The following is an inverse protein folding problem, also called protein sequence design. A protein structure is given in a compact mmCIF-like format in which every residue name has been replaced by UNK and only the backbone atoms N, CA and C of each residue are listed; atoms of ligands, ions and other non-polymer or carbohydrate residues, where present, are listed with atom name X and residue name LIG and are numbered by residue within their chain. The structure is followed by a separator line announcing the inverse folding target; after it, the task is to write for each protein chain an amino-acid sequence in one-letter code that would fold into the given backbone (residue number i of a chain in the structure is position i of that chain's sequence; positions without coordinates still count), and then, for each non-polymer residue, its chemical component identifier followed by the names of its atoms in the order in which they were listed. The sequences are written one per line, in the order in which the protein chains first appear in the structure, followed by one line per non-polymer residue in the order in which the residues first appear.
data_IF_105865559551
#
_entry.id   IF_105865559551
#
_cell.length_a   1.000
_cell.length_b   1.000
_cell.length_c   1.000
_cell.angle_alpha   90.00
_cell.angle_beta   90.00
_cell.angle_gamma   90.00
#
_symmetry.space_group_name_H-M   'P 1'
#
loop_
_entity.id
_entity.type
_entity.pdbx_description
1 polymer ?
#
# COMPACT_ATOMS: atom_id res chain seq x y z
N UNK A 1 4.33 10.37 -5.60
CA UNK A 1 4.00 8.84 -5.69
C UNK A 1 5.12 8.34 -6.75
N UNK A 2 4.58 7.11 -6.60
CA UNK A 2 5.41 5.90 -7.04
C UNK A 2 4.61 5.10 -7.85
N UNK A 3 5.42 4.49 -8.80
CA UNK A 3 4.62 3.08 -9.86
C UNK A 3 5.35 2.27 -9.24
N UNK A 4 4.99 1.14 -8.52
CA UNK A 4 5.02 -0.06 -8.31
C UNK A 4 5.33 -0.69 -9.75
N UNK A 5 6.41 -1.34 -10.09
CA UNK A 5 6.03 -2.39 -11.19
C UNK A 5 6.57 -3.63 -11.02
N UNK A 6 6.81 -3.97 -9.89
CA UNK A 6 7.00 -5.68 -10.19
C UNK A 6 5.73 -6.52 -9.94
N UNK A 7 5.76 -7.61 -10.59
CA UNK A 7 4.44 -8.67 -10.45
C UNK A 7 5.44 -9.19 -9.36
N UNK A 8 4.62 -9.88 -8.49
CA UNK A 8 4.52 -11.12 -7.67
C UNK A 8 3.96 -12.41 -7.81
N UNK A 9 4.80 -13.41 -6.87
CA UNK A 9 3.90 -14.85 -7.21
C UNK A 9 2.77 -15.27 -5.87
N UNK A 10 3.10 -14.25 -4.82
CA UNK A 10 2.57 -14.75 -3.77
C UNK A 10 1.66 -13.15 -3.11
N UNK A 11 0.56 -13.08 -2.26
CA UNK A 11 0.20 -11.93 -1.97
C UNK A 11 0.81 -11.54 -1.02
N UNK A 12 2.11 -12.12 -0.15
CA UNK A 12 2.49 -12.05 0.86
C UNK A 12 3.85 -10.72 -0.13
N UNK A 13 4.32 -11.59 -1.18
CA UNK A 13 5.50 -11.19 -1.77
C UNK A 13 4.96 -9.81 -2.09
N UNK A 14 3.85 -9.71 -2.83
CA UNK A 14 2.94 -8.19 -3.42
C UNK A 14 2.88 -7.44 -2.57
N UNK A 15 2.45 -7.58 -1.38
CA UNK A 15 2.61 -6.53 -0.40
C UNK A 15 3.77 -6.35 -0.27
N UNK A 16 4.76 -6.56 0.49
CA UNK A 16 5.97 -6.37 0.68
C UNK A 16 6.40 -5.18 -0.85
N UNK A 17 6.48 -5.57 -1.75
CA UNK A 17 6.60 -4.95 -3.02
C UNK A 17 5.74 -3.09 -2.29
N UNK A 18 4.55 -3.43 -2.52
CA UNK A 18 3.21 -1.94 -2.28
C UNK A 18 4.11 -1.46 -0.74
N UNK A 19 4.46 -1.82 0.24
CA UNK A 19 4.82 -1.12 1.23
C UNK A 19 6.45 -0.40 1.18
N UNK A 20 7.03 -1.24 0.13
CA UNK A 20 8.23 -0.85 -0.21
C UNK A 20 8.22 0.22 -1.09
N UNK A 21 6.93 0.38 -2.00
CA UNK A 21 6.99 1.50 -2.68
C UNK A 21 6.06 2.77 -2.42
N UNK A 22 4.95 2.41 -0.65
CA UNK A 22 4.58 3.42 -0.25
C UNK A 22 6.09 3.96 0.73
N UNK A 23 6.67 3.17 1.14
CA UNK A 23 8.09 3.66 1.92
C UNK A 23 8.65 4.72 1.00
N UNK A 24 8.96 4.36 0.18
CA UNK A 24 10.21 5.00 -1.18
C UNK A 24 9.25 6.50 -1.54
N UNK A 25 7.97 6.50 -1.45
CA UNK A 25 7.21 7.44 -2.19
C UNK A 25 7.27 8.28 -1.01
N UNK A 26 7.52 7.98 0.39
CA UNK A 26 7.51 9.17 1.74
C UNK A 26 8.67 9.79 2.25
N UNK A 27 9.77 9.06 1.49
CA UNK A 27 10.97 9.26 1.85
C UNK A 27 11.50 10.16 0.71
N UNK A 28 10.80 9.94 -0.79
CA UNK A 28 11.17 10.90 -1.98
C UNK A 28 10.21 12.29 -1.62
N UNK A 29 9.04 12.38 -1.13
CA UNK A 29 8.07 13.47 -0.49
C UNK A 29 9.09 13.94 0.69
N UNK A 30 9.66 13.59 1.65
CA UNK A 30 10.53 13.90 2.45
C UNK A 30 11.84 15.14 2.48
N UNK A 31 12.44 14.32 1.15
CA UNK A 31 13.82 14.70 1.01
C UNK A 31 13.49 15.56 -0.22
N UNK A 32 12.37 16.07 -0.61
CA UNK A 32 12.30 16.98 -2.03
C UNK A 32 12.80 16.18 -3.30
N UNK A 33 12.81 14.71 -3.49
CA UNK A 33 13.45 14.13 -4.61
C UNK A 33 14.62 14.03 -4.47
N UNK A 34 15.14 14.09 -3.18
CA UNK A 34 16.67 14.17 -3.17
C UNK A 34 17.65 15.29 -2.69
N UNK A 35 17.00 16.40 -2.64
CA UNK A 35 17.37 17.37 -3.03
C UNK A 35 17.84 17.82 -1.01
N UNK A 36 17.37 17.44 -0.18
CA UNK A 36 17.92 17.64 1.41
C UNK A 36 18.01 16.10 2.31
N UNK A 37 18.27 16.07 2.43
CA UNK A 37 18.87 14.76 3.63
C UNK A 37 17.30 14.51 4.87
N UNK A 38 17.16 13.16 5.24
CA UNK A 38 15.67 12.60 5.86
C UNK A 38 16.49 13.00 7.22
N UNK A 39 15.86 13.96 8.36
CA UNK A 39 15.80 14.25 9.50
C UNK A 39 15.05 14.55 10.06
N UNK A 40 14.66 14.58 11.50
CA UNK A 40 13.89 14.69 12.76
C UNK A 40 12.86 13.45 12.67
N UNK A 41 11.63 13.76 11.97
CA UNK A 41 10.51 13.06 12.08
C UNK A 41 10.62 11.94 10.91
N UNK A 42 10.91 12.96 10.08
CA UNK A 42 10.85 12.29 8.49
C UNK A 42 11.61 10.83 8.59
N UNK A 43 12.79 11.16 9.25
CA UNK A 43 13.99 10.24 9.45
C UNK A 43 13.48 8.67 10.54
N UNK A 44 12.85 9.31 11.27
CA UNK A 44 12.33 8.40 12.34
C UNK A 44 10.82 7.69 11.69
N UNK A 45 10.49 8.35 10.44
CA UNK A 45 9.02 7.63 10.42
C UNK A 45 10.03 6.32 8.87
N UNK A 46 10.40 6.66 8.34
CA UNK A 46 11.29 5.88 7.31
C UNK A 46 12.38 4.65 8.03
N UNK A 47 13.04 5.42 9.62
CA UNK A 47 12.88 3.81 10.16
C UNK A 47 12.32 2.83 10.39
N UNK A 48 11.29 3.50 10.92
CA UNK A 48 10.33 2.73 11.56
C UNK A 48 9.25 2.20 10.62
N UNK A 49 9.39 2.30 9.42
CA UNK A 49 8.38 2.48 8.55
C UNK A 49 7.45 0.77 8.81
N UNK A 50 8.73 -0.28 8.32
CA UNK A 50 8.36 -1.73 8.74
C UNK A 50 7.74 -2.17 10.07
N UNK A 51 8.16 -1.52 11.15
CA UNK A 51 7.92 -1.98 12.57
C UNK A 51 6.00 -1.40 12.65
N UNK A 52 5.95 -0.46 11.66
CA UNK A 52 4.55 -0.10 12.03
C UNK A 52 3.48 -0.02 10.87
N UNK A 53 3.99 -1.37 9.96
CA UNK A 53 3.41 -1.80 9.19
C UNK A 53 2.38 -3.23 9.81
N UNK A 54 1.82 -3.80 9.79
CA UNK A 54 0.72 -4.83 9.97
C UNK A 54 -0.10 -5.46 8.88
N UNK A 55 -0.10 -6.27 8.61
CA UNK A 55 -0.39 -7.81 7.62
C UNK A 55 -1.41 -8.48 8.33
N UNK A 56 -2.92 -8.01 8.35
CA UNK A 56 -4.26 -8.59 8.92
C UNK A 56 -5.18 -9.37 8.32
N UNK A 57 -4.77 -10.71 7.54
CA UNK A 57 -5.66 -11.82 7.44
C UNK A 57 -6.83 -11.98 7.33
N UNK A 58 -7.88 -11.25 6.90
CA UNK A 58 -9.55 -11.66 7.14
C UNK A 58 -10.12 -12.98 6.04
N UNK A 59 -11.68 -13.17 5.98
CA UNK A 59 -11.98 -14.13 5.41
C UNK A 59 -12.03 -13.35 4.02
N UNK A 60 -12.02 -12.65 3.36
CA UNK A 60 -12.42 -11.78 1.98
C UNK A 60 -11.16 -11.10 1.72
N UNK A 61 -10.82 -10.00 2.85
CA UNK A 61 -9.28 -8.98 2.62
C UNK A 61 -8.45 -9.49 3.44
N UNK A 62 -6.95 -9.11 3.21
CA UNK A 62 -6.19 -8.52 4.37
C UNK A 62 -5.89 -7.05 4.52
N UNK A 63 -6.19 -6.72 5.33
CA UNK A 63 -5.98 -5.55 6.15
C UNK A 63 -4.69 -5.17 6.13
N UNK A 64 -4.23 -3.39 5.70
CA UNK A 64 -2.92 -3.37 5.95
C UNK A 64 -2.92 -2.04 6.66
N UNK A 65 -2.77 -2.40 7.32
CA UNK A 65 -2.19 -1.14 8.99
C UNK A 65 -1.04 -0.60 8.66
N UNK A 66 -0.83 0.32 8.46
CA UNK A 66 0.48 1.61 8.64
C UNK A 66 -0.35 2.38 9.89
N UNK A 67 1.45 2.28 11.06
CA UNK A 67 0.90 2.66 11.90
C UNK A 67 -0.61 3.11 13.25
N UNK A 68 -1.45 4.07 12.67
CA UNK A 68 -2.82 3.45 13.53
C UNK A 68 -4.03 3.34 12.65
N UNK A 69 -3.59 3.85 11.25
CA UNK A 69 -4.81 3.83 10.48
C UNK A 69 -4.62 3.16 9.01
N UNK A 70 -5.71 3.14 8.60
CA UNK A 70 -6.00 1.91 7.47
C UNK A 70 -5.13 2.34 6.03
N UNK A 71 -4.29 1.48 5.89
CA UNK A 71 -3.28 1.88 4.28
C UNK A 71 -4.47 1.74 3.44
N UNK A 72 -4.61 0.14 3.05
CA UNK A 72 -5.86 -0.56 2.29
C UNK A 72 -5.86 -2.10 2.42
N UNK A 73 -6.81 -2.39 2.03
CA UNK A 73 -7.33 -4.14 1.68
C UNK A 73 -7.21 -4.41 0.29
N UNK A 74 -6.60 -5.80 0.77
CA UNK A 74 -6.16 -6.65 -0.22
C UNK A 74 -7.34 -8.05 -0.34
N UNK A 75 -7.56 -7.82 -1.62
CA UNK A 75 -8.32 -8.74 -2.36
C UNK A 75 -7.64 -10.56 -2.32
N UNK A 76 -7.97 -11.31 -1.24
CA UNK A 76 -7.52 -12.68 -1.17
C UNK A 76 -7.77 -13.95 -1.86
N UNK A 77 -8.97 -13.63 -2.86
CA UNK A 77 -9.34 -14.08 -3.88
C UNK A 77 -10.34 -13.55 -4.89
N UNK A 78 -10.86 -14.05 -5.98
CA UNK A 78 -11.63 -13.18 -7.08
C UNK A 78 -13.05 -13.53 -6.51
N UNK A 79 -13.57 -12.18 -6.35
CA UNK A 79 -15.00 -11.81 -6.19
C UNK A 79 -15.83 -10.64 -6.62
N UNK A 80 -16.89 -11.15 -7.25
CA UNK A 80 -17.83 -9.82 -8.33
C UNK A 80 -16.53 -9.32 -9.20
N UNK A 81 -16.46 -8.11 -9.33
CA UNK A 81 -15.60 -7.49 -10.39
C UNK A 81 -13.67 -7.50 -10.02
N UNK A 82 -13.69 -7.89 -8.73
CA UNK A 82 -12.54 -8.00 -8.27
C UNK A 82 -11.64 -9.19 -8.52
N UNK A 83 -10.21 -9.47 -8.52
CA UNK A 83 -9.31 -10.29 -8.56
C UNK A 83 -8.31 -10.29 -7.36
N UNK A 84 -8.07 -11.83 -7.44
CA UNK A 84 -7.26 -12.18 -6.68
C UNK A 84 -6.03 -10.92 -6.46
N UNK A 85 -5.92 -10.35 -5.33
CA UNK A 85 -4.43 -9.20 -5.15
C UNK A 85 -4.88 -8.07 -5.44
N UNK A 86 -6.22 -7.36 -5.62
CA UNK A 86 -6.53 -6.45 -6.14
C UNK A 86 -6.49 -5.38 -4.42
N UNK A 87 -5.90 -4.34 -4.62
CA UNK A 87 -5.47 -3.16 -4.03
C UNK A 87 -7.09 -2.19 -3.82
N UNK A 88 -7.77 -2.21 -2.76
CA UNK A 88 -8.76 -1.63 -2.74
C UNK A 88 -8.56 -0.78 -1.82
N UNK A 89 -9.19 0.73 -2.03
CA UNK A 89 -9.29 1.33 -0.74
C UNK A 89 -10.01 1.40 0.37
N UNK A 90 -9.48 1.84 1.50
CA UNK A 90 -10.54 1.36 2.85
C UNK A 90 -11.11 3.02 2.39
N UNK A 91 -12.92 1.99 2.86
CA UNK A 91 -14.37 3.40 3.54
C UNK A 91 -14.45 3.28 4.57
N UNK A 92 -14.10 2.80 5.21
CA UNK A 92 -13.46 2.74 6.98
C UNK A 92 -12.69 1.49 7.48
N UNK A 93 -12.45 2.02 8.70
CA UNK A 93 -11.40 0.91 9.75
C UNK A 93 -11.74 -0.27 8.83
N UNK A 94 -12.90 -0.98 9.24
CA UNK A 94 -13.16 -2.47 8.69
C UNK A 94 -13.65 -2.89 7.49
N UNK A 95 -13.61 -2.03 6.60
CA UNK A 95 -14.38 -2.07 5.25
C UNK A 95 -13.65 -1.58 3.85
N UNK A 96 -13.55 -2.14 2.87
CA UNK A 96 -12.82 -1.20 1.47
C UNK A 96 -13.88 -0.61 1.29
N UNK A 97 -13.46 0.26 0.17
CA UNK A 97 -14.62 0.37 -0.85
C UNK A 97 -14.78 -0.45 -2.41
N UNK A 98 -15.86 -0.33 -2.48
CA UNK A 98 -16.08 -1.78 -3.50
C UNK A 98 -16.28 -1.23 -4.72
N UNK A 99 -15.68 -0.46 -4.95
CA UNK A 99 -16.07 0.66 -6.12
C UNK A 99 -14.84 -0.19 -7.67
N UNK A 100 -13.25 0.15 -7.34
CA UNK A 100 -12.92 -0.01 -8.19
C UNK A 100 -11.34 -0.54 -7.89
N UNK A 101 -10.60 -1.11 -8.43
CA UNK A 101 -9.39 -1.58 -7.81
C UNK A 101 -8.44 -0.61 -7.73
N UNK A 102 -7.30 -0.39 -7.49
CA UNK A 102 -6.34 0.67 -7.36
C UNK A 102 -5.15 0.09 -8.46
N UNK A 103 -5.39 -1.16 -8.52
CA UNK A 103 -4.41 -2.35 -8.89
C UNK A 103 -4.22 -3.26 -8.70
N UNK A 104 -3.37 -4.19 -8.65
CA UNK A 104 -3.01 -5.71 -8.42
C UNK A 104 -1.79 -5.80 -7.72
N UNK A 105 -1.35 -6.63 -6.85
CA UNK A 105 -0.10 -6.70 -6.08
C UNK A 105 0.66 -8.01 -6.88
N UNK A 106 -0.13 -8.74 -7.48
CA UNK A 106 0.09 -9.75 -8.13
C UNK A 106 1.00 -9.09 -9.49
N UNK A 107 0.16 -8.75 -10.20
CA UNK A 107 0.75 -8.29 -11.69
C UNK A 107 1.70 -7.43 -11.76
N UNK A 108 1.39 -6.23 -10.64
CA UNK A 108 2.77 -5.03 -10.70
C UNK A 108 1.87 -3.86 -11.40
N UNK A 109 2.87 -2.77 -11.59
CA UNK A 109 2.24 -1.79 -12.57
C UNK A 109 0.93 -1.23 -12.27
N UNK A 110 1.32 -0.93 -10.61
CA UNK A 110 -0.22 0.29 -10.19
C UNK A 110 0.91 1.76 -9.52
N UNK A 111 0.10 2.69 -9.15
CA UNK A 111 0.19 3.98 -8.79
C UNK A 111 0.43 3.93 -7.55
N UNK A 112 1.20 3.86 -6.65
CA UNK A 112 0.91 4.30 -4.72
C UNK A 112 1.46 5.44 -4.64
N UNK A 113 0.86 5.80 -3.36
CA UNK A 113 1.44 7.13 -2.12
C UNK A 113 2.04 6.62 -1.05
N UNK A 114 2.47 7.42 -0.12
CA UNK A 114 2.80 7.07 1.08
C UNK A 114 1.57 6.96 1.86
N UNK A 115 0.40 7.58 1.99
CA UNK A 115 -0.77 7.58 2.03
C UNK A 115 -1.68 7.00 1.76
N UNK A 116 -1.48 5.43 0.72
CA UNK A 116 -2.20 4.90 0.84
C UNK A 116 -2.62 5.06 -0.57
N UNK A 117 -3.91 4.13 -1.34
CA UNK A 117 -4.00 4.22 -2.96
C UNK A 117 -4.81 5.31 -2.90
N UNK A 118 -4.29 5.28 -4.65
CA UNK A 118 -4.93 6.74 -5.33
C UNK A 118 -6.94 6.58 -5.15
N UNK A 119 -6.96 8.26 -5.00
CA UNK A 119 -8.84 8.08 -5.33
C UNK A 119 -9.00 8.36 -6.64
N UNK A 120 -9.86 7.52 -6.92
CA UNK A 120 -10.64 7.86 -8.31
C UNK A 120 -10.82 9.08 -8.61
N UNK A 121 -10.73 9.04 -10.02
CA UNK A 121 -10.51 10.63 -10.78
C UNK A 121 -12.20 10.34 -11.80
#
# INVERSE_FOLDING_TARGET
MIKVEKSANTLDEGIKNLMAGAKADYERMSTRNGQTELSGYSKEQVETWDKKTRVMPGKKYIKIVQDTGVFCFIAKEDFKHFKKGDILKAAGYNAPALNSARGNVLTGNYPIQWTGPLYLK
#
